data_IF_622035925738
#
_entry.id   IF_622035925738
#
_cell.length_a   1.000
_cell.length_b   1.000
_cell.length_c   1.000
_cell.angle_alpha   90.00
_cell.angle_beta   90.00
_cell.angle_gamma   90.00
#
_symmetry.space_group_name_H-M   'P 1'
#
loop_
_entity.id
_entity.type
_entity.pdbx_description
1 polymer ?
#
# COMPACT_ATOMS: atom_id res chain seq x y z
N UNK A 1 10.26 -13.52 27.70
CA UNK A 1 10.89 -12.38 26.06
C UNK A 1 10.13 -12.51 25.30
N UNK A 2 9.69 -13.11 24.55
CA UNK A 2 8.29 -12.97 23.58
C UNK A 2 7.06 -11.95 24.10
N UNK A 3 7.05 -11.56 25.19
CA UNK A 3 6.11 -10.33 25.94
C UNK A 3 6.51 -9.23 25.66
N UNK A 4 7.46 -9.11 25.64
CA UNK A 4 8.32 -7.73 25.27
C UNK A 4 8.04 -7.82 23.97
N UNK A 5 8.80 -8.26 23.22
CA UNK A 5 9.01 -8.50 21.74
C UNK A 5 7.64 -8.05 20.41
N UNK A 6 6.27 -8.39 21.07
CA UNK A 6 5.36 -8.26 20.66
C UNK A 6 4.50 -7.10 21.19
N UNK A 7 5.24 -6.33 22.22
CA UNK A 7 4.68 -4.96 22.78
C UNK A 7 5.93 -4.12 21.75
N UNK A 8 7.04 -4.46 21.56
CA UNK A 8 8.10 -3.80 20.46
C UNK A 8 7.21 -3.00 19.60
N UNK A 9 6.83 -3.84 18.84
CA UNK A 9 6.45 -3.49 17.60
C UNK A 9 5.33 -2.72 17.38
N UNK A 10 4.59 -2.03 18.65
CA UNK A 10 3.57 -1.44 18.58
C UNK A 10 4.07 0.36 19.24
N UNK A 11 4.98 -0.11 21.02
CA UNK A 11 5.38 0.68 21.74
C UNK A 11 6.60 1.33 21.79
N UNK A 12 7.49 0.86 21.34
CA UNK A 12 9.27 1.48 21.38
C UNK A 12 9.42 2.06 20.03
N UNK A 13 8.71 2.74 19.53
CA UNK A 13 8.97 4.32 18.99
C UNK A 13 8.71 5.37 19.55
N UNK A 14 9.59 6.00 19.78
CA UNK A 14 9.68 7.26 21.28
C UNK A 14 8.30 8.07 20.98
N UNK A 15 7.59 8.07 19.68
CA UNK A 15 6.64 8.72 19.28
C UNK A 15 5.48 7.84 18.83
N UNK A 16 5.50 6.50 18.85
CA UNK A 16 4.18 5.64 18.46
C UNK A 16 3.16 6.08 19.41
N UNK A 17 2.37 6.88 18.37
CA UNK A 17 0.96 7.56 19.22
C UNK A 17 0.38 6.42 19.04
N UNK A 18 -0.56 6.08 20.35
CA UNK A 18 -1.47 5.34 20.39
C UNK A 18 -2.37 4.99 18.85
N UNK A 19 -1.79 4.71 18.18
CA UNK A 19 -3.14 4.19 16.99
C UNK A 19 -4.28 5.07 17.50
N UNK A 20 -5.27 5.03 16.08
CA UNK A 20 -7.13 5.17 16.78
C UNK A 20 -7.56 3.70 16.95
N UNK A 21 -6.81 2.55 17.16
CA UNK A 21 -7.48 1.26 18.06
C UNK A 21 -6.93 1.40 19.18
N UNK A 22 -8.58 1.33 19.54
CA UNK A 22 -9.11 1.61 21.76
C UNK A 22 -7.60 0.28 22.41
N UNK A 23 -6.49 1.00 22.44
CA UNK A 23 -5.49 -0.10 22.91
C UNK A 23 -5.85 -0.05 24.70
N UNK A 24 -5.63 1.37 25.23
CA UNK A 24 -6.51 1.48 26.60
C UNK A 24 -6.66 2.64 26.77
N UNK A 25 -8.17 1.79 27.35
CA UNK A 25 -9.59 2.88 27.53
C UNK A 25 -10.23 2.98 29.05
N UNK A 26 -10.70 3.38 29.35
CA UNK A 26 -11.32 3.66 30.84
C UNK A 26 -12.85 3.40 30.34
N UNK A 27 -13.39 1.92 30.68
CA UNK A 27 -15.50 2.36 29.95
C UNK A 27 -15.81 2.62 30.92
N UNK A 28 -16.67 3.08 31.26
CA UNK A 28 -17.85 2.89 32.35
C UNK A 28 -18.65 1.86 31.95
N UNK A 29 -19.30 1.13 32.85
CA UNK A 29 -19.92 -0.24 32.52
C UNK A 29 -21.16 0.30 32.98
N UNK A 30 -22.49 -0.34 31.90
CA UNK A 30 -23.48 0.30 31.69
C UNK A 30 -23.80 -0.34 33.05
N UNK A 31 -25.14 0.06 33.53
CA UNK A 31 -25.92 -0.79 34.89
C UNK A 31 -26.49 -1.74 34.62
N UNK A 32 -26.42 -3.78 34.52
CA UNK A 32 -27.10 -4.26 33.60
C UNK A 32 -26.78 -4.33 31.96
N UNK A 33 -25.58 -4.03 31.14
CA UNK A 33 -25.64 -3.77 29.67
C UNK A 33 -25.21 -4.57 29.45
N UNK A 34 -24.94 -4.95 27.98
CA UNK A 34 -23.94 -5.24 27.30
C UNK A 34 -23.69 -4.04 26.52
N UNK A 35 -22.08 -4.17 26.61
CA UNK A 35 -21.11 -3.85 25.72
C UNK A 35 -20.45 -4.17 25.07
N UNK A 36 -20.27 -3.09 23.95
CA UNK A 36 -19.40 -4.06 22.62
C UNK A 36 -18.75 -2.59 22.31
N UNK A 37 -17.36 -3.04 22.19
CA UNK A 37 -15.93 -2.53 22.13
C UNK A 37 -15.25 -3.19 20.59
N UNK A 38 -15.23 -2.22 20.11
CA UNK A 38 -14.45 -3.07 18.66
C UNK A 38 -14.43 -2.19 17.57
N UNK A 39 -14.31 -2.79 15.96
CA UNK A 39 -13.74 -2.70 14.49
C UNK A 39 -12.36 -2.40 14.86
N UNK A 40 -11.62 -3.15 15.56
CA UNK A 40 -10.24 -3.20 15.56
C UNK A 40 -9.24 -4.75 15.47
N UNK A 41 -8.49 -4.47 14.76
CA UNK A 41 -7.54 -6.04 15.11
C UNK A 41 -7.21 -6.05 16.51
N UNK A 42 -6.93 -7.26 16.92
CA UNK A 42 -6.34 -7.24 18.46
C UNK A 42 -5.80 -8.98 18.41
N UNK A 43 -4.76 -9.48 19.07
CA UNK A 43 -4.79 -10.85 19.28
C UNK A 43 -5.00 -10.84 20.91
N UNK A 44 -5.10 -9.97 21.62
CA UNK A 44 -4.98 -10.25 23.41
C UNK A 44 -6.30 -8.53 23.94
N UNK A 45 -6.75 -9.42 24.79
CA UNK A 45 -7.64 -8.57 25.39
C UNK A 45 -6.82 -8.37 26.95
N UNK A 46 -7.24 -7.41 28.25
CA UNK A 46 -7.23 -7.22 29.17
C UNK A 46 -8.09 -6.85 29.98
N UNK A 47 -8.48 -6.87 30.54
CA UNK A 47 -9.89 -6.34 31.65
C UNK A 47 -8.67 -6.00 33.02
N UNK A 48 -9.29 -5.10 33.54
CA UNK A 48 -8.78 -4.48 34.81
C UNK A 48 -10.21 -3.51 35.38
N UNK A 49 -10.33 -4.11 36.80
CA UNK A 49 -11.19 -3.15 37.23
C UNK A 49 -10.03 -1.81 38.15
N UNK A 50 -10.75 -0.94 37.98
CA UNK A 50 -10.13 0.15 38.09
C UNK A 50 -10.43 1.13 39.58
N UNK A 51 -11.47 0.97 39.84
CA UNK A 51 -12.45 1.12 41.16
C UNK A 51 -12.00 0.26 42.10
N UNK A 52 -11.27 0.67 43.03
CA UNK A 52 -10.99 -0.59 44.37
C UNK A 52 -12.46 -0.83 45.57
N UNK A 53 -13.25 0.09 45.27
CA UNK A 53 -14.58 -0.12 46.54
C UNK A 53 -15.69 -0.81 46.04
N UNK A 54 -15.68 -1.19 44.26
CA UNK A 54 -16.90 -1.57 43.70
C UNK A 54 -16.54 -3.31 43.16
N UNK A 55 -17.50 -3.66 43.41
CA UNK A 55 -17.46 -5.54 42.90
C UNK A 55 -18.64 -5.40 41.31
N UNK A 56 -17.53 -6.27 40.61
CA UNK A 56 -17.93 -6.16 39.37
C UNK A 56 -18.19 -7.46 38.63
N UNK A 57 -19.30 -8.13 38.35
CA UNK A 57 -19.67 -9.31 37.95
C UNK A 57 -19.59 -8.98 36.10
N UNK A 58 -18.56 -9.92 35.75
CA UNK A 58 -18.54 -9.83 34.31
C UNK A 58 -19.08 -11.71 33.87
N UNK A 59 -20.14 -11.55 33.52
CA UNK A 59 -20.96 -13.12 32.73
C UNK A 59 -20.28 -13.74 31.24
N UNK A 60 -19.49 -12.60 30.50
CA UNK A 60 -19.64 -13.29 29.47
C UNK A 60 -18.17 -12.64 28.54
N UNK A 61 -17.38 -12.27 27.90
CA UNK A 61 -16.76 -11.71 27.06
C UNK A 61 -16.69 -12.46 25.48
N UNK A 62 -17.19 -11.69 24.59
CA UNK A 62 -16.87 -12.21 23.09
C UNK A 62 -16.33 -11.82 22.24
N UNK A 63 -15.58 -12.59 21.41
CA UNK A 63 -15.19 -11.67 20.55
C UNK A 63 -15.83 -11.82 19.25
N UNK A 64 -15.85 -10.65 18.63
CA UNK A 64 -16.54 -10.56 17.19
C UNK A 64 -15.62 -10.75 16.47
N UNK A 65 -15.56 -12.07 14.98
CA UNK A 65 -14.82 -11.73 13.84
C UNK A 65 -15.46 -11.55 13.15
N UNK A 66 -14.91 -10.23 12.10
CA UNK A 66 -15.93 -9.66 11.18
C UNK A 66 -14.75 -9.45 10.19
N UNK A 67 -15.43 -10.10 8.73
CA UNK A 67 -14.92 -10.98 7.69
C UNK A 67 -15.47 -10.66 6.42
N UNK A 68 -14.86 -10.74 5.22
CA UNK A 68 -15.52 -11.03 4.12
C UNK A 68 -15.12 -12.53 4.07
N UNK A 69 -16.75 -13.56 4.11
CA UNK A 69 -16.52 -14.64 3.71
C UNK A 69 -16.46 -15.13 2.13
N UNK A 70 -15.51 -15.13 1.33
CA UNK A 70 -15.08 -15.31 0.23
C UNK A 70 -14.09 -16.61 -0.43
N UNK A 71 -14.48 -17.04 -1.37
CA UNK A 71 -13.46 -18.39 -1.61
C UNK A 71 -12.19 -17.70 -2.08
N UNK A 72 -11.14 -18.47 -2.24
CA UNK A 72 -9.77 -18.18 -2.80
C UNK A 72 -10.00 -18.23 -4.09
N UNK A 73 -9.88 -18.32 -5.07
CA UNK A 73 -9.70 -18.51 -6.48
C UNK A 73 -8.25 -19.09 -6.99
N UNK A 74 -7.38 -17.66 -6.74
CA UNK A 74 -6.03 -18.11 -7.11
C UNK A 74 -5.18 -19.03 -5.69
N UNK A 75 -4.40 -19.54 -6.22
CA UNK A 75 -3.58 -20.71 -5.27
C UNK A 75 -2.11 -20.25 -5.72
N UNK A 76 -1.24 -20.85 -4.45
CA UNK A 76 0.29 -20.70 -4.85
C UNK A 76 1.03 -21.66 -3.90
N UNK A 77 1.52 -22.77 -4.43
CA UNK A 77 2.50 -24.25 -4.05
C UNK A 77 3.89 -24.10 -4.51
N UNK A 78 4.80 -24.02 -3.47
CA UNK A 78 5.98 -24.82 -3.80
C UNK A 78 6.41 -25.60 -2.89
N UNK A 79 7.33 -26.25 -3.36
CA UNK A 79 8.59 -27.23 -2.19
C UNK A 79 8.89 -26.24 -0.58
N UNK A 80 9.00 -24.97 -0.83
CA UNK A 80 9.30 -24.73 -0.26
C UNK A 80 7.98 -23.91 0.80
N UNK A 81 7.92 -24.40 2.12
CA UNK A 81 6.64 -24.38 3.13
C UNK A 81 6.45 -22.90 3.91
N UNK A 82 7.40 -22.09 3.50
CA UNK A 82 7.97 -20.95 4.07
C UNK A 82 7.12 -19.68 3.28
N UNK A 83 7.40 -19.91 2.09
CA UNK A 83 6.66 -18.98 1.03
C UNK A 83 5.04 -19.53 0.73
N UNK A 84 5.21 -21.15 1.10
CA UNK A 84 3.36 -21.02 0.83
C UNK A 84 2.69 -20.87 2.28
N UNK A 85 3.45 -20.51 3.32
CA UNK A 85 2.96 -19.65 4.41
C UNK A 85 2.61 -18.05 4.12
N UNK A 86 3.76 -17.43 3.87
CA UNK A 86 4.20 -16.19 3.45
C UNK A 86 2.81 -15.10 2.74
N UNK A 87 2.66 -16.77 0.81
CA UNK A 87 1.30 -16.40 0.64
C UNK A 87 -0.07 -16.20 1.21
N UNK A 88 -0.31 -17.58 2.27
CA UNK A 88 -1.32 -17.46 2.86
C UNK A 88 -1.47 -15.93 3.53
N UNK A 89 -0.69 -15.92 4.30
CA UNK A 89 -0.42 -15.01 5.62
C UNK A 89 -0.58 -13.67 4.72
N UNK A 90 -0.43 -13.49 3.05
CA UNK A 90 -0.45 -11.86 2.54
C UNK A 90 -2.04 -12.02 2.15
N UNK A 91 -2.44 -12.85 1.26
CA UNK A 91 -4.11 -13.40 1.12
C UNK A 91 -4.82 -12.99 2.64
N UNK A 92 -4.68 -13.54 3.34
CA UNK A 92 -5.35 -13.08 4.72
C UNK A 92 -5.22 -12.11 5.02
N UNK A 93 -4.20 -11.48 4.87
CA UNK A 93 -4.34 -9.99 5.44
C UNK A 93 -5.26 -9.01 4.55
N UNK A 94 -4.87 -9.46 3.30
CA UNK A 94 -6.17 -8.55 2.54
C UNK A 94 -7.22 -8.47 2.90
N UNK A 95 -7.42 -9.86 3.14
CA UNK A 95 -9.10 -10.26 3.19
C UNK A 95 -9.53 -9.59 4.62
N UNK A 96 -8.76 -9.52 5.59
CA UNK A 96 -8.91 -8.81 6.44
C UNK A 96 -9.64 -7.57 6.56
N UNK A 97 -8.29 -6.75 5.36
CA UNK A 97 -8.83 -4.85 4.97
C UNK A 97 -10.03 -5.18 3.65
N UNK A 98 -10.57 -5.84 3.77
CA UNK A 98 -11.62 -5.96 2.58
C UNK A 98 -13.08 -5.84 3.47
N UNK A 99 -13.41 -4.07 4.31
CA UNK A 99 -14.03 -4.16 5.34
C UNK A 99 -15.53 -3.82 4.21
N UNK A 100 -16.49 -2.63 5.04
CA UNK A 100 -17.10 -2.06 3.85
C UNK A 100 -16.24 -1.11 2.97
N UNK A 101 -15.31 -0.99 3.22
CA UNK A 101 -14.00 -0.33 2.18
C UNK A 101 -12.72 -1.35 2.44
N UNK A 102 -12.17 -1.41 0.84
CA UNK A 102 -10.67 -1.36 1.34
C UNK A 102 -9.65 -0.45 2.42
N UNK A 103 -9.48 -0.93 3.60
CA UNK A 103 -8.35 -0.72 4.21
C UNK A 103 -6.59 -0.40 4.36
N UNK A 104 -6.36 0.02 4.63
CA UNK A 104 -4.98 0.09 4.45
C UNK A 104 -4.59 -0.92 5.59
N UNK A 105 -5.08 -1.28 6.97
CA UNK A 105 -5.00 -1.75 7.78
C UNK A 105 -6.30 -1.87 9.16
N UNK A 106 -6.07 -3.30 10.02
CA UNK A 106 -7.08 -3.72 10.44
C UNK A 106 -7.54 -2.98 11.89
N UNK A 107 -6.05 -2.37 12.24
CA UNK A 107 -5.68 -1.88 13.49
C UNK A 107 -5.65 -0.43 13.81
N UNK A 108 -4.96 -0.13 12.99
CA UNK A 108 -4.00 1.42 12.73
C UNK A 108 -5.24 1.91 11.64
N UNK A 109 -5.37 3.38 11.49
CA UNK A 109 -6.21 4.10 10.72
C UNK A 109 -7.38 3.24 10.14
N UNK A 110 -7.76 2.30 9.12
CA UNK A 110 -8.69 2.08 9.08
C UNK A 110 -9.50 2.49 8.18
N UNK A 111 -8.77 3.28 7.35
CA UNK A 111 -8.99 4.21 6.02
C UNK A 111 -8.94 4.04 4.85
N UNK A 112 -9.15 4.09 3.82
CA UNK A 112 -9.13 4.32 2.51
C UNK A 112 -7.81 5.31 2.12
N UNK A 113 -6.92 4.77 2.19
CA UNK A 113 -5.39 5.06 1.51
C UNK A 113 -5.01 4.81 0.27
N UNK A 114 -5.45 5.63 -0.51
CA UNK A 114 -5.16 5.12 -2.09
C UNK A 114 -3.89 4.54 -2.83
N UNK A 115 -2.76 5.15 -1.70
CA UNK A 115 -1.51 4.30 -2.11
C UNK A 115 -1.05 2.77 -1.64
N UNK A 116 -2.28 2.85 -0.92
CA UNK A 116 -1.96 0.98 -0.22
C UNK A 116 -2.38 0.40 -1.22
N UNK A 117 -3.56 0.99 -1.46
CA UNK A 117 -4.35 0.45 -2.24
C UNK A 117 -4.01 -0.59 -3.79
N UNK A 118 -2.72 -0.03 -4.19
CA UNK A 118 -2.02 -1.20 -5.26
C UNK A 118 -1.78 -2.16 -5.20
N UNK A 119 -1.03 -2.35 -4.06
CA UNK A 119 -0.75 -4.06 -3.76
C UNK A 119 -2.03 -4.75 -3.03
N UNK A 120 -2.74 -3.99 -2.80
CA UNK A 120 -3.98 -4.57 -1.96
C UNK A 120 -4.74 -5.14 -3.45
N UNK A 121 -5.12 -4.83 -4.28
CA UNK A 121 -6.06 -4.67 -5.52
C UNK A 121 -5.18 -5.25 -6.04
N UNK A 122 -4.55 -5.27 -6.40
CA UNK A 122 -3.32 -6.91 -7.08
C UNK A 122 -3.29 -7.90 -6.85
N UNK A 123 -3.51 -8.05 -5.12
CA UNK A 123 -3.38 -9.22 -4.49
C UNK A 123 -5.11 -9.61 -4.47
N UNK A 124 -6.07 -8.41 -4.77
CA UNK A 124 -7.45 -9.31 -4.67
C UNK A 124 -7.67 -9.89 -6.06
N UNK A 125 -7.20 -9.31 -6.78
CA UNK A 125 -7.39 -9.81 -8.51
C UNK A 125 -6.77 -11.12 -8.20
N UNK A 126 -5.56 -11.44 -7.74
CA UNK A 126 -5.23 -12.44 -7.87
C UNK A 126 -5.59 -14.06 -7.50
N UNK A 127 -6.15 -13.26 -5.77
CA UNK A 127 -6.45 -14.09 -4.99
C UNK A 127 -8.39 -14.46 -4.86
N UNK A 128 -8.84 -13.29 -5.26
CA UNK A 128 -10.11 -13.53 -5.01
C UNK A 128 -11.10 -12.90 -6.00
N UNK A 129 -10.69 -12.33 -7.04
CA UNK A 129 -11.24 -12.29 -8.44
C UNK A 129 -12.01 -10.84 -8.27
N UNK A 130 -13.08 -10.82 -9.16
CA UNK A 130 -13.64 -9.34 -8.90
C UNK A 130 -14.03 -9.08 -6.88
N UNK A 131 -13.56 -7.82 -6.40
CA UNK A 131 -15.15 -7.85 -5.30
C UNK A 131 -14.97 -6.73 -5.74
N UNK A 132 -16.55 -6.02 -5.27
CA UNK A 132 -16.79 -4.76 -5.79
C UNK A 132 -16.41 -3.56 -4.16
N UNK A 133 -15.84 -4.08 -3.20
CA UNK A 133 -14.64 -3.58 -2.95
C UNK A 133 -13.75 -2.43 -2.72
N UNK A 134 -13.61 -2.80 -4.07
CA UNK A 134 -12.36 -2.02 -5.41
C UNK A 134 -13.23 -0.65 -5.89
N UNK A 135 -14.09 -1.09 -6.59
CA UNK A 135 -14.73 0.30 -7.31
C UNK A 135 -15.59 1.20 -6.14
N UNK A 136 -15.82 0.44 -4.94
CA UNK A 136 -16.45 1.31 -3.92
C UNK A 136 -15.68 2.17 -3.41
N UNK A 137 -14.58 1.15 -2.98
CA UNK A 137 -13.49 2.78 -2.46
C UNK A 137 -12.40 3.41 -2.75
N UNK A 138 -12.08 3.13 -4.88
CA UNK A 138 -12.08 3.94 -5.42
C UNK A 138 -13.00 5.38 -5.68
N UNK A 139 -14.21 4.52 -6.07
CA UNK A 139 -15.17 6.23 -6.21
C UNK A 139 -15.21 6.88 -5.08
N UNK A 140 -15.15 6.91 -3.60
CA UNK A 140 -15.35 7.22 -2.04
C UNK A 140 -13.80 8.08 -2.38
N UNK A 141 -12.60 7.46 -2.85
CA UNK A 141 -11.45 8.54 -2.92
C UNK A 141 -11.81 9.50 -3.86
N UNK A 142 -12.17 9.43 -5.53
CA UNK A 142 -12.70 10.21 -6.23
C UNK A 142 -13.94 11.66 -5.65
N UNK A 143 -14.78 11.09 -5.16
CA UNK A 143 -16.12 11.61 -4.62
C UNK A 143 -15.67 12.88 -3.50
N UNK A 144 -14.75 12.12 -2.87
CA UNK A 144 -14.10 13.48 -1.90
C UNK A 144 -13.07 14.02 -1.77
N UNK A 145 -12.08 13.90 -3.07
CA UNK A 145 -11.09 14.36 -3.44
C UNK A 145 -11.74 15.63 -4.66
N UNK A 146 -12.05 17.00 -4.39
CA UNK A 146 -12.48 17.68 -6.13
C UNK A 146 -11.26 17.81 -6.92
N UNK A 147 -10.91 17.75 -7.85
CA UNK A 147 -9.83 18.53 -8.90
C UNK A 147 -9.78 19.63 -8.45
N UNK A 148 -8.81 20.48 -7.82
CA UNK A 148 -7.23 19.80 -8.05
C UNK A 148 -6.42 19.25 -7.19
N UNK A 149 -7.08 19.13 -5.97
CA UNK A 149 -6.99 18.69 -4.68
C UNK A 149 -6.37 16.96 -4.82
N UNK A 150 -5.45 16.43 -4.28
CA UNK A 150 -4.64 15.12 -4.51
C UNK A 150 -5.38 14.86 -3.29
N UNK A 151 -5.52 13.21 -3.72
CA UNK A 151 -6.25 12.19 -2.72
C UNK A 151 -5.34 11.86 -1.00
N UNK A 152 -5.83 12.31 -0.41
CA UNK A 152 -5.28 12.19 0.84
C UNK A 152 -4.10 13.78 1.10
N UNK A 153 -4.26 14.28 0.20
CA UNK A 153 -3.12 15.42 -0.19
C UNK A 153 -1.87 14.94 -0.45
N UNK A 154 -1.80 14.01 -0.54
CA UNK A 154 -0.40 13.32 -1.50
C UNK A 154 -0.54 13.06 -2.58
N UNK A 155 0.53 14.01 -3.18
CA UNK A 155 0.59 13.93 -5.26
C UNK A 155 0.77 12.37 -5.89
N UNK A 156 1.38 11.74 -4.77
CA UNK A 156 1.60 10.12 -5.49
C UNK A 156 0.23 9.38 -5.31
N UNK A 157 -0.62 9.53 -4.31
CA UNK A 157 -2.28 8.99 -4.17
C UNK A 157 -2.97 8.98 -5.57
N UNK A 158 -3.18 10.44 -5.83
CA UNK A 158 -3.81 10.81 -7.19
C UNK A 158 -3.30 9.65 -8.19
N UNK A 159 -1.72 9.85 -8.19
CA UNK A 159 -1.41 9.11 -9.67
C UNK A 159 -1.37 7.21 -9.33
N UNK A 160 -1.22 6.95 -8.15
CA UNK A 160 -1.99 5.69 -7.73
C UNK A 160 -3.11 5.42 -8.15
N UNK A 161 -3.99 6.17 -7.68
CA UNK A 161 -5.91 5.95 -8.59
C UNK A 161 -5.63 5.96 -9.89
N UNK A 162 -4.63 6.46 -10.46
CA UNK A 162 -4.85 6.41 -12.58
C UNK A 162 -4.21 4.76 -12.79
N UNK A 163 -3.86 4.21 -12.11
CA UNK A 163 -2.76 3.11 -12.09
C UNK A 163 -3.58 2.11 -11.85
N UNK A 164 -4.20 1.75 -10.59
CA UNK A 164 -5.07 1.19 -10.23
C UNK A 164 -7.12 1.08 -10.86
N UNK A 165 -7.45 2.18 -11.64
CA UNK A 165 -7.58 1.89 -12.57
C UNK A 165 -7.57 1.28 -13.58
N UNK A 166 -6.74 1.12 -14.24
CA UNK A 166 -5.91 0.90 -15.57
C UNK A 166 -5.88 -1.48 -14.92
N UNK A 167 -5.28 -1.32 -14.44
CA UNK A 167 -5.01 -2.53 -13.52
C UNK A 167 -6.28 -3.27 -13.35
N UNK A 168 -7.02 -2.56 -12.56
CA UNK A 168 -8.55 -2.85 -12.42
C UNK A 168 -9.33 -3.29 -13.68
N UNK A 169 -9.39 -2.37 -15.05
CA UNK A 169 -9.86 -2.65 -15.73
C UNK A 169 -9.49 -3.72 -17.08
N UNK A 170 -8.00 -3.52 -16.63
CA UNK A 170 -7.30 -4.79 -17.03
C UNK A 170 -8.02 -6.20 -16.50
N UNK A 171 -7.97 -6.33 -15.08
CA UNK A 171 -8.47 -7.65 -14.97
C UNK A 171 -9.76 -7.55 -14.87
N UNK A 172 -10.33 -6.66 -14.89
CA UNK A 172 -12.04 -7.11 -14.91
C UNK A 172 -12.72 -6.95 -16.57
N UNK A 173 -11.76 -6.26 -17.38
CA UNK A 173 -13.09 -5.74 -18.55
C UNK A 173 -14.37 -4.71 -18.02
N UNK A 174 -14.17 -4.31 -16.82
CA UNK A 174 -15.79 -3.61 -16.55
C UNK A 174 -15.63 -1.95 -17.18
N UNK A 175 -16.07 -2.32 -18.41
CA UNK A 175 -15.80 -0.91 -19.52
C UNK A 175 -17.24 0.63 -18.91
N UNK A 176 -18.08 -0.01 -18.31
CA UNK A 176 -19.02 1.09 -17.89
C UNK A 176 -18.65 1.65 -16.24
N UNK A 177 -18.05 0.87 -16.02
CA UNK A 177 -17.15 1.44 -14.56
C UNK A 177 -16.43 1.96 -15.20
N UNK A 178 -15.26 1.93 -16.00
CA UNK A 178 -14.40 3.06 -16.57
C UNK A 178 -15.04 4.41 -17.39
N UNK A 179 -15.96 4.01 -17.77
CA UNK A 179 -16.50 5.34 -18.18
C UNK A 179 -17.64 6.08 -17.30
N UNK A 180 -17.92 5.76 -15.82
CA UNK A 180 -18.05 6.68 -15.16
C UNK A 180 -17.14 7.53 -14.45
N UNK A 181 -16.16 6.86 -14.76
CA UNK A 181 -14.58 7.71 -14.09
C UNK A 181 -14.05 8.57 -14.82
N UNK A 182 -14.08 8.44 -16.41
CA UNK A 182 -14.10 9.35 -17.22
C UNK A 182 -13.55 10.79 -16.96
N UNK A 183 -14.42 11.55 -16.76
CA UNK A 183 -14.46 12.87 -16.18
C UNK A 183 -13.20 13.41 -15.49
N UNK A 184 -13.57 12.64 -14.19
CA UNK A 184 -12.27 12.98 -13.14
C UNK A 184 -11.26 12.22 -13.83
N UNK A 185 -11.04 11.35 -14.26
CA UNK A 185 -9.60 10.79 -14.80
C UNK A 185 -9.08 11.67 -16.33
N UNK A 186 -9.61 12.21 -17.34
CA UNK A 186 -9.19 12.76 -18.05
C UNK A 186 -8.97 14.74 -17.15
N UNK A 187 -9.75 15.57 -16.28
CA UNK A 187 -9.41 16.25 -15.49
C UNK A 187 -7.77 16.14 -14.65
N UNK A 188 -7.85 14.85 -13.69
CA UNK A 188 -6.64 14.43 -13.16
C UNK A 188 -5.29 14.48 -14.04
N UNK A 189 -5.51 14.02 -14.70
CA UNK A 189 -4.59 13.94 -16.43
C UNK A 189 -3.55 14.84 -16.60
N UNK A 190 -5.00 15.72 -16.81
CA UNK A 190 -4.78 16.92 -17.69
C UNK A 190 -3.87 18.18 -16.68
N UNK A 191 -4.03 17.86 -15.40
CA UNK A 191 -4.02 18.53 -14.07
C UNK A 191 -2.06 17.96 -13.91
N UNK A 192 -1.90 16.60 -14.06
CA UNK A 192 -0.49 16.25 -14.05
C UNK A 192 0.13 16.65 -14.98
N UNK A 193 -0.04 16.10 -16.39
CA UNK A 193 0.77 16.99 -17.44
C UNK A 193 1.12 18.41 -17.88
N UNK A 194 0.08 19.17 -16.78
CA UNK A 194 0.47 20.56 -16.28
C UNK A 194 1.64 21.16 -15.53
N UNK A 195 2.17 19.95 -14.72
CA UNK A 195 2.93 19.50 -13.38
C UNK A 195 4.17 19.16 -13.85
N UNK A 196 4.07 19.37 -15.42
CA UNK A 196 5.56 19.24 -15.97
C UNK A 196 6.25 20.45 -16.10
N UNK A 197 7.37 20.79 -15.55
CA UNK A 197 8.43 21.63 -16.00
C UNK A 197 9.10 22.08 -17.44
N UNK A 198 9.96 23.17 -17.80
CA UNK A 198 10.36 23.37 -18.92
C UNK A 198 11.86 22.32 -18.74
N UNK A 199 11.95 21.90 -18.00
CA UNK A 199 13.05 20.87 -17.82
C UNK A 199 12.94 19.37 -17.83
N UNK A 200 11.72 19.22 -18.34
CA UNK A 200 11.17 17.89 -18.56
C UNK A 200 10.94 17.20 -17.06
N UNK A 201 10.86 17.56 -15.88
CA UNK A 201 11.09 17.56 -14.26
C UNK A 201 9.55 17.59 -14.11
N UNK A 202 9.10 16.63 -13.05
CA UNK A 202 8.13 16.20 -12.09
C UNK A 202 7.58 17.98 -11.63
N UNK A 203 6.91 19.07 -10.87
CA UNK A 203 6.74 19.96 -10.23
C UNK A 203 5.31 19.76 -9.44
N UNK A 204 5.63 18.71 -8.56
CA UNK A 204 4.44 18.58 -7.63
C UNK A 204 4.43 18.99 -6.41
N UNK A 205 4.51 20.32 -6.42
CA UNK A 205 5.17 21.27 -5.09
C UNK A 205 3.87 21.91 -4.66
N UNK A 206 2.76 21.28 -4.66
CA UNK A 206 1.37 21.86 -4.80
C UNK A 206 0.62 20.66 -3.77
N UNK A 207 0.88 19.69 -3.38
CA UNK A 207 0.52 19.08 -2.53
C UNK A 207 1.92 18.00 -1.68
N UNK A 208 1.18 17.26 -1.14
CA UNK A 208 2.25 16.49 0.11
C UNK A 208 3.41 15.50 -1.13
N UNK A 209 4.16 15.79 -0.82
CA UNK A 209 5.30 14.58 -1.55
C UNK A 209 6.04 13.69 -0.77
N UNK A 210 5.49 12.74 -1.20
CA UNK A 210 5.54 11.27 -0.58
C UNK A 210 5.52 10.28 -1.07
N UNK A 211 6.54 9.48 -1.06
CA UNK A 211 6.64 7.71 -1.95
C UNK A 211 6.63 6.66 -1.42
N UNK A 212 7.58 6.94 0.40
CA UNK A 212 7.32 5.80 1.46
C UNK A 212 7.96 6.44 2.59
N UNK A 213 7.77 5.79 3.57
CA UNK A 213 8.17 6.41 4.62
C UNK A 213 9.80 6.19 4.85
N UNK A 214 10.60 5.04 4.68
CA UNK A 214 11.96 5.01 4.40
C UNK A 214 12.46 6.37 3.84
N UNK A 215 11.91 6.97 3.04
CA UNK A 215 11.97 7.80 1.77
C UNK A 215 11.94 9.54 2.42
N UNK A 216 11.50 9.27 3.35
CA UNK A 216 10.59 10.83 3.98
C UNK A 216 11.86 11.87 4.21
N UNK A 217 13.11 11.51 4.44
CA UNK A 217 14.41 12.64 4.86
C UNK A 217 14.93 12.74 3.60
N UNK A 218 14.71 11.60 2.64
CA UNK A 218 15.33 12.24 1.33
C UNK A 218 14.23 12.76 -0.11
N UNK A 219 14.48 14.09 0.19
CA UNK A 219 13.39 15.04 -1.13
C UNK A 219 14.50 14.13 -2.43
N UNK A 220 15.82 14.00 -2.61
CA UNK A 220 16.37 13.69 -3.72
C UNK A 220 15.62 12.50 -4.57
N UNK A 221 15.75 11.07 -3.70
CA UNK A 221 14.59 10.15 -3.74
C UNK A 221 13.30 10.04 -3.77
N UNK A 222 12.62 11.01 -2.76
CA UNK A 222 11.06 11.39 -3.54
C UNK A 222 11.25 11.69 -4.51
N UNK A 223 11.81 13.18 -5.32
CA UNK A 223 11.62 13.26 -6.42
C UNK A 223 11.65 12.31 -7.59
N UNK A 224 12.67 11.49 -7.46
CA UNK A 224 13.34 10.42 -8.10
C UNK A 224 11.73 9.77 -8.08
N UNK A 225 11.34 9.23 -7.33
CA UNK A 225 9.82 8.41 -7.32
C UNK A 225 9.04 8.75 -7.60
N UNK A 226 8.65 10.27 -7.37
CA UNK A 226 7.29 10.61 -8.43
C UNK A 226 7.87 11.47 -9.91
N UNK A 227 8.72 11.00 -10.40
CA UNK A 227 9.02 11.54 -11.92
C UNK A 227 8.63 10.00 -12.29
N UNK A 228 9.62 8.74 -11.27
CA UNK A 228 9.01 7.73 -12.10
C UNK A 228 7.25 6.88 -11.80
N UNK A 229 6.22 7.60 -10.82
CA UNK A 229 5.02 7.24 -10.98
C UNK A 229 4.79 7.92 -11.58
N UNK A 230 5.07 9.03 -11.87
CA UNK A 230 4.35 10.47 -12.82
C UNK A 230 4.36 9.76 -14.33
N UNK A 231 5.52 8.85 -15.04
CA UNK A 231 5.83 8.36 -15.91
C UNK A 231 4.41 7.13 -16.02
N UNK A 232 4.52 6.26 -15.01
CA UNK A 232 3.46 5.26 -14.47
C UNK A 232 2.07 5.89 -15.02
N UNK A 233 1.63 7.04 -14.58
CA UNK A 233 0.13 7.14 -14.25
C UNK A 233 0.15 7.49 -15.61
N UNK A 234 0.79 8.97 -16.28
CA UNK A 234 0.68 9.14 -17.74
C UNK A 234 0.68 8.17 -18.66
N UNK A 235 1.34 6.82 -18.90
CA UNK A 235 1.50 5.71 -19.46
C UNK A 235 -0.11 4.79 -19.64
N UNK A 236 -0.46 4.85 -18.27
CA UNK A 236 -1.96 3.93 -17.70
C UNK A 236 -3.14 5.10 -18.34
N UNK A 237 -2.87 6.53 -18.47
CA UNK A 237 -3.57 7.53 -18.91
C UNK A 237 -3.96 7.17 -20.36
N UNK A 238 -2.77 7.32 -21.34
CA UNK A 238 -2.85 6.78 -22.90
C UNK A 238 -3.84 5.79 -23.16
N UNK A 239 -3.32 4.31 -21.56
CA UNK A 239 -4.23 3.25 -22.64
C UNK A 239 -5.43 3.53 -22.19
N UNK A 240 -6.06 3.98 -20.95
CA UNK A 240 -7.19 4.85 -20.20
C UNK A 240 -7.86 5.25 -21.31
N UNK A 241 -7.72 6.25 -21.71
CA UNK A 241 -8.62 7.39 -22.54
C UNK A 241 -8.39 6.99 -23.87
N UNK A 242 -7.18 6.08 -24.25
CA UNK A 242 -7.32 5.34 -25.43
C UNK A 242 -8.77 4.66 -25.82
N UNK A 243 -9.12 3.86 -24.63
CA UNK A 243 -10.30 2.87 -24.36
C UNK A 243 -11.34 3.10 -24.39
N UNK A 244 -11.35 4.86 -24.15
CA UNK A 244 -12.54 5.65 -23.54
C UNK A 244 -13.04 6.63 -24.74
N UNK A 245 -11.83 6.53 -26.23
CA UNK A 245 -12.07 6.89 -26.71
C UNK A 245 -11.59 8.52 -27.04
N UNK A 246 -11.21 8.86 -25.63
CA UNK A 246 -10.64 10.83 -25.63
C UNK A 246 -9.04 10.77 -25.97
N UNK A 247 -9.11 10.61 -27.69
CA UNK A 247 -7.62 10.66 -28.42
C UNK A 247 -6.45 12.05 -28.15
N UNK A 248 -7.75 13.20 -27.70
CA UNK A 248 -7.13 14.42 -27.02
C UNK A 248 -6.37 14.22 -25.76
N UNK A 249 -6.63 13.44 -24.42
CA UNK A 249 -6.25 13.48 -23.48
C UNK A 249 -4.90 12.58 -23.68
N UNK A 250 -5.15 11.21 -24.50
CA UNK A 250 -4.45 10.30 -24.96
C UNK A 250 -2.93 10.94 -25.11
N UNK A 251 -3.04 11.80 -26.62
CA UNK A 251 -1.71 12.35 -27.03
C UNK A 251 -1.34 13.43 -26.11
N UNK A 252 -1.95 13.91 -25.55
CA UNK A 252 -1.09 14.54 -24.16
C UNK A 252 -0.59 14.12 -23.10
N UNK A 253 -1.29 12.94 -22.62
CA UNK A 253 -0.41 12.25 -21.71
C UNK A 253 0.99 11.71 -22.36
N UNK A 254 1.06 11.04 -23.88
CA UNK A 254 1.68 10.74 -24.70
C UNK A 254 3.18 11.64 -24.77
N UNK A 255 2.84 12.95 -25.08
CA UNK A 255 3.75 13.61 -24.85
C UNK A 255 4.39 13.81 -23.59
N UNK A 256 3.60 14.36 -22.66
CA UNK A 256 3.70 14.21 -21.20
C UNK A 256 5.47 13.01 -20.90
N UNK A 257 4.40 11.61 -21.19
CA UNK A 257 5.43 10.67 -21.40
C UNK A 257 6.91 10.93 -21.80
N UNK A 258 6.53 11.83 -23.36
CA UNK A 258 8.18 11.35 -23.67
C UNK A 258 8.96 12.30 -23.41
N UNK A 259 8.46 13.72 -22.92
CA UNK A 259 8.73 15.06 -21.84
C UNK A 259 9.43 14.56 -20.20
N UNK A 260 8.92 13.74 -19.68
CA UNK A 260 9.38 13.33 -18.22
C UNK A 260 10.63 12.19 -18.71
N UNK A 261 10.38 11.38 -20.11
CA UNK A 261 11.90 10.67 -20.23
C UNK A 261 13.20 10.85 -20.63
N UNK A 262 13.15 12.64 -21.24
CA UNK A 262 14.29 13.21 -20.93
C UNK A 262 15.02 13.46 -19.96
N UNK A 263 14.48 13.56 -19.07
CA UNK A 263 15.52 13.52 -17.16
C UNK A 263 14.93 12.47 -16.44
N UNK A 264 16.19 11.67 -16.15
CA UNK A 264 16.23 10.99 -14.78
C UNK A 264 16.80 11.52 -13.56
N UNK A 265 16.06 11.93 -12.87
CA UNK A 265 16.45 12.18 -11.32
C UNK A 265 17.10 10.90 -11.01
N UNK A 266 18.75 11.36 -10.03
CA UNK A 266 19.37 10.27 -9.30
C UNK A 266 18.15 9.58 -8.36
N UNK A 267 18.59 8.20 -8.20
CA UNK A 267 17.78 7.39 -7.07
C UNK A 267 18.20 7.75 -5.46
N UNK A 268 19.87 8.13 -5.89
CA UNK A 268 20.50 8.51 -4.31
C UNK A 268 20.77 7.44 -3.34
N UNK A 269 21.25 6.27 -3.91
CA UNK A 269 21.16 5.29 -3.32
C UNK A 269 19.79 4.42 -2.65
N UNK A 270 18.95 5.27 -2.44
CA UNK A 270 17.09 4.58 -1.96
C UNK A 270 16.59 3.44 -3.19
N UNK A 271 16.39 2.28 -2.15
CA UNK A 271 15.55 1.02 -2.90
C UNK A 271 14.40 1.65 -3.67
N UNK A 272 13.47 2.09 -2.70
CA UNK A 272 12.34 2.33 -3.53
C UNK A 272 12.48 3.24 -4.71
N UNK A 273 13.19 4.55 -4.61
CA UNK A 273 13.37 5.38 -5.81
C UNK A 273 13.69 4.20 -7.08
N UNK A 274 14.58 3.83 -6.88
CA UNK A 274 15.64 2.96 -8.35
C UNK A 274 14.72 1.87 -8.81
N UNK A 275 13.95 1.12 -7.68
CA UNK A 275 12.58 0.12 -8.25
C UNK A 275 11.67 0.96 -8.96
N UNK A 276 11.20 2.46 -8.91
CA UNK A 276 10.42 2.76 -8.99
C UNK A 276 10.83 3.41 -10.83
N UNK A 277 12.40 4.05 -10.69
CA UNK A 277 12.82 4.82 -11.84
C UNK A 277 12.98 3.30 -12.50
N UNK A 278 13.40 1.51 -12.61
CA UNK A 278 13.02 0.82 -13.17
C UNK A 278 11.78 0.49 -13.74
N UNK A 279 10.50 0.57 -12.92
CA UNK A 279 9.37 0.26 -13.44
C UNK A 279 9.13 0.92 -14.61
N UNK A 280 9.12 2.24 -14.30
CA UNK A 280 9.23 3.56 -15.17
C UNK A 280 9.61 3.03 -16.60
N UNK A 281 10.90 2.67 -16.34
CA UNK A 281 11.71 2.65 -17.95
C UNK A 281 12.77 3.67 -17.53
N UNK A 282 12.98 4.89 -16.73
CA UNK A 282 13.65 5.57 -16.68
C UNK A 282 15.68 5.44 -15.88
N UNK A 283 15.11 3.63 -15.62
CA UNK A 283 16.71 3.42 -15.04
C UNK A 283 16.87 1.82 -15.85
N UNK A 284 17.26 1.17 -16.14
CA UNK A 284 17.79 -0.61 -16.55
C UNK A 284 17.56 -1.49 -15.35
N UNK A 285 16.70 -1.88 -15.44
CA UNK A 285 16.16 -2.87 -14.11
C UNK A 285 17.56 -3.51 -13.67
N UNK A 286 18.33 -4.47 -14.69
CA UNK A 286 19.50 -4.82 -13.99
C UNK A 286 20.89 -4.15 -13.60
N UNK A 287 20.29 -2.83 -14.07
CA UNK A 287 21.47 -1.84 -13.23
C UNK A 287 20.75 -1.45 -11.98
N UNK A 288 19.47 -0.69 -11.79
CA UNK A 288 18.72 -0.62 -10.80
C UNK A 288 19.34 -1.48 -9.38
N UNK A 289 18.61 -2.91 -10.13
CA UNK A 289 19.11 -4.30 -9.09
C UNK A 289 20.45 -4.46 -8.71
N UNK A 290 21.22 -4.09 -9.56
CA UNK A 290 22.94 -4.35 -9.18
C UNK A 290 23.30 -3.45 -8.43
N UNK A 291 22.86 -2.15 -8.55
CA UNK A 291 24.07 -0.85 -8.14
C UNK A 291 22.80 -0.83 -6.83
N UNK A 292 21.59 -0.65 -6.54
CA UNK A 292 20.78 -0.69 -5.69
C UNK A 292 20.04 -1.15 -5.09
N UNK A 293 19.14 -1.73 -4.91
CA UNK A 293 18.12 -2.87 -4.89
C UNK A 293 18.82 -4.24 -3.93
N UNK A 294 19.33 -5.06 -5.01
CA UNK A 294 20.12 -6.05 -4.40
C UNK A 294 21.48 -5.95 -3.53
N UNK A 295 21.99 -4.36 -3.24
CA UNK A 295 23.11 -4.01 -2.35
C UNK A 295 22.43 -4.41 -1.05
N UNK A 296 23.80 -4.99 0.24
CA UNK A 296 23.19 -4.76 1.58
C UNK A 296 21.55 -6.18 1.90
N UNK A 297 21.37 -7.08 0.76
CA UNK A 297 20.13 -7.94 1.06
C UNK A 297 18.62 -6.87 1.05
N UNK A 298 18.07 -7.62 2.11
CA UNK A 298 16.71 -6.57 2.38
C UNK A 298 16.66 -5.69 3.70
N UNK A 299 18.28 -5.19 3.41
CA UNK A 299 18.26 -3.85 4.43
C UNK A 299 17.79 -3.10 4.00
N UNK A 300 16.92 -1.60 4.72
CA UNK A 300 16.26 -1.00 3.86
C UNK A 300 15.20 -1.35 3.36
N UNK A 301 14.58 -2.51 2.94
CA UNK A 301 13.24 -2.71 2.68
C UNK A 301 11.83 -2.50 3.44
N UNK A 302 11.04 -1.85 2.57
CA UNK A 302 9.60 -1.82 3.39
C UNK A 302 8.50 -2.24 3.29
N UNK A 303 7.59 -2.97 3.57
CA UNK A 303 6.44 -3.82 3.58
C UNK A 303 5.76 -3.16 2.45
N UNK A 304 5.22 -2.13 2.38
CA UNK A 304 4.71 -1.28 1.13
C UNK A 304 5.41 -1.05 -0.14
N UNK A 305 6.84 -0.80 -0.18
CA UNK A 305 7.53 -0.45 -1.20
C UNK A 305 8.66 -2.22 -1.48
N UNK A 306 8.49 -2.49 -1.02
CA UNK A 306 9.20 -4.32 -1.07
C UNK A 306 8.05 -4.98 -2.11
N UNK A 307 7.04 -4.91 -2.35
CA UNK A 307 6.59 -5.04 -3.73
C UNK A 307 6.87 -4.44 -4.96
N UNK A 308 7.19 -3.49 -4.63
CA UNK A 308 8.41 -2.80 -6.18
C UNK A 308 9.35 -2.95 -6.25
N UNK A 309 10.20 -3.21 -5.20
CA UNK A 309 11.43 -3.86 -5.44
C UNK A 309 11.54 -5.23 -5.24
N UNK A 310 10.46 -6.14 -5.71
CA UNK A 310 10.55 -7.43 -6.18
C UNK A 310 10.38 -7.25 -7.11
N UNK A 311 9.38 -6.65 -7.50
CA UNK A 311 9.23 -6.17 -9.09
C UNK A 311 10.13 -5.94 -10.06
N UNK A 312 11.29 -5.12 -9.94
CA UNK A 312 11.91 -4.26 -10.49
C UNK A 312 13.61 -5.67 -10.80
N UNK A 313 13.55 -5.99 -9.02
CA UNK A 313 14.47 -7.52 -9.21
C UNK A 313 13.67 -8.40 -10.33
N UNK A 314 13.00 -8.89 -10.37
CA UNK A 314 11.96 -9.63 -11.41
C UNK A 314 12.54 -8.90 -12.88
N UNK A 315 12.30 -7.76 -13.11
CA UNK A 315 12.37 -7.44 -14.40
C UNK A 315 13.75 -7.12 -14.56
N UNK A 316 14.82 -7.41 -13.70
CA UNK A 316 16.48 -7.57 -14.12
C UNK A 316 16.28 -8.86 -13.88
N UNK A 317 16.03 -9.83 -14.33
CA UNK A 317 16.03 -11.79 -14.62
C UNK A 317 16.55 -12.24 -12.95
N UNK A 318 16.48 -11.35 -11.90
CA UNK A 318 16.75 -11.72 -10.50
C UNK A 318 15.81 -12.68 -10.08
N UNK A 319 15.46 -13.54 -10.25
CA UNK A 319 13.85 -13.86 -9.69
C UNK A 319 14.69 -14.75 -8.60
N UNK A 320 15.18 -15.62 -8.32
CA UNK A 320 16.03 -16.06 -7.52
C UNK A 320 16.13 -14.78 -6.38
N UNK A 321 16.94 -14.52 -6.69
CA UNK A 321 17.10 -12.85 -5.50
C UNK A 321 15.55 -12.23 -4.92
N UNK A 322 14.37 -12.04 -5.96
CA UNK A 322 13.30 -11.70 -5.66
C UNK A 322 12.74 -13.07 -4.29
N UNK A 323 12.80 -14.35 -4.52
CA UNK A 323 12.29 -15.46 -3.72
C UNK A 323 13.37 -15.35 -2.68
N UNK A 324 14.56 -14.85 -2.42
CA UNK A 324 15.09 -14.98 -1.41
C UNK A 324 14.92 -13.77 -0.37
N UNK A 325 14.94 -12.64 -1.14
CA UNK A 325 14.06 -11.54 -0.28
C UNK A 325 12.31 -11.39 0.34
N UNK A 326 11.92 -12.15 -0.61
CA UNK A 326 10.77 -12.69 0.15
C UNK A 326 10.79 -13.53 1.72
N UNK A 327 11.60 -14.36 1.13
CA UNK A 327 11.29 -15.65 2.34
C UNK A 327 12.42 -14.73 3.72
N UNK A 328 12.80 -14.02 3.37
CA UNK A 328 14.32 -12.96 4.56
C UNK A 328 13.47 -12.30 5.16
N UNK A 329 12.63 -11.47 4.30
CA UNK A 329 12.11 -10.07 4.59
C UNK A 329 10.53 -10.22 5.07
N UNK A 330 9.41 -11.35 4.74
CA UNK A 330 8.38 -11.49 5.31
C UNK A 330 8.45 -12.65 5.99
N UNK A 331 9.31 -13.83 5.64
CA UNK A 331 9.81 -14.73 6.80
C UNK A 331 10.15 -14.41 8.07
N UNK A 332 10.81 -13.40 7.98
CA UNK A 332 10.89 -12.89 9.77
C UNK A 332 10.01 -12.34 10.17
N UNK A 333 9.13 -11.52 9.50
CA UNK A 333 7.87 -11.25 10.56
C UNK A 333 7.22 -12.59 11.11
N UNK A 334 7.03 -13.45 10.35
CA UNK A 334 6.57 -14.96 10.38
C UNK A 334 7.37 -15.77 11.61
N UNK A 335 7.95 -15.68 11.97
CA UNK A 335 9.07 -16.08 12.57
C UNK A 335 8.95 -14.88 13.86
N UNK A 336 8.50 -13.85 14.01
CA UNK A 336 8.53 -12.90 15.44
C UNK A 336 7.03 -12.94 15.62
N UNK A 337 6.27 -14.41 14.48
CA UNK A 337 4.83 -14.23 15.47
C UNK A 337 3.74 -13.60 14.64
N UNK A 338 3.94 -13.25 13.38
CA UNK A 338 2.97 -11.89 12.57
C UNK A 338 1.65 -13.28 12.05
N UNK A 339 0.73 -12.70 12.33
CA UNK A 339 -0.32 -13.50 11.65
C UNK A 339 -1.42 -12.53 11.00
N UNK A 340 -0.90 -11.77 10.44
CA UNK A 340 -0.75 -10.37 9.08
C UNK A 340 0.44 -9.63 8.91
N UNK A 341 0.65 -9.09 7.81
CA UNK A 341 2.14 -8.64 7.74
C UNK A 341 2.00 -7.07 8.17
N UNK A 342 3.04 -6.55 8.64
CA UNK A 342 3.11 -5.22 9.70
C UNK A 342 3.39 -4.15 8.47
N UNK A 343 2.65 -2.83 8.79
CA UNK A 343 2.96 -1.55 7.96
C UNK A 343 4.39 -1.45 8.09
N UNK A 344 4.72 -1.64 8.69
CA UNK A 344 6.00 -1.17 9.37
C UNK A 344 6.84 -2.18 10.00
N UNK A 345 8.28 -2.80 9.54
CA UNK A 345 9.44 -3.85 9.91
C UNK A 345 10.80 -3.57 9.24
N UNK A 346 11.31 -3.49 10.38
CA UNK A 346 12.68 -3.50 10.27
C UNK A 346 13.53 -4.71 10.72
N UNK A 347 14.91 -5.13 9.81
CA UNK A 347 15.59 -6.27 10.57
C UNK A 347 16.36 -6.39 11.33
N UNK A 348 16.62 -4.91 11.78
CA UNK A 348 17.78 -4.44 13.12
C UNK A 348 16.34 -5.16 14.26
N UNK A 349 14.92 -5.21 14.07
CA UNK A 349 14.18 -5.40 15.21
C UNK A 349 14.06 -7.24 15.46
N UNK A 350 15.03 -7.83 14.61
CA UNK A 350 15.62 -8.90 15.22
C UNK A 350 16.56 -9.22 16.40
N UNK A 351 15.90 -10.32 17.45
CA UNK A 351 16.86 -10.40 18.80
C UNK A 351 18.17 -10.89 17.63
N UNK A 352 19.16 -10.71 18.40
CA UNK A 352 20.69 -11.65 18.22
C UNK A 352 20.48 -12.99 18.43
#
# INVERSE_FOLDING_TARGET
PLRRQRQMCIRDRRNATNDHAMRDMIVKVPWLGKLEIGNTGFRFVRIDLVDDDTEFELKEVRAIFTFRDIPYLGSFNCSDTLLNKIWLTGAYTVQLNMQDYLWDGIKRDRLVWVGDMHPETSTIAAVFGYNDVVPKSLDLARDITPLPKYMSGMVSYSMWWIIIQQDWYMHTGDLDYLKRQKSYLTGLLNHLVEKIDSNNSEKLDDGLRFLDWPTSEDPQAIHAGLQALMVMALKAGVNLCGILGDQATAAKCENGVARLKKYTPPANGIKQAAAMLAMAGLMPAEKANKEVIAVGGVKDFSTFYGYYMLQAKAMAGDYQGSLDAIREYWGAMLKLGATTFWEDFNMDWLPD
#
